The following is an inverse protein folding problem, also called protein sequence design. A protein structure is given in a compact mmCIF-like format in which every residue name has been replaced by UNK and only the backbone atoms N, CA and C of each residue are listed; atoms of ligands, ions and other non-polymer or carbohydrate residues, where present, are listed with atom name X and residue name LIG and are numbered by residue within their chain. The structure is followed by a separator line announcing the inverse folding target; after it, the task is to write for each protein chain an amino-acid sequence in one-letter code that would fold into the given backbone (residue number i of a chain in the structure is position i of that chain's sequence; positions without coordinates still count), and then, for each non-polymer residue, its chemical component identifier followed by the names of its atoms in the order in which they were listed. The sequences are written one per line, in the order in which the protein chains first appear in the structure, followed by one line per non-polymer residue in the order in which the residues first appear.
data_IF_377551461490
#
_entry.id   IF_377551461490
#
_cell.length_a   1.000
_cell.length_b   1.000
_cell.length_c   1.000
_cell.angle_alpha   90.00
_cell.angle_beta   90.00
_cell.angle_gamma   90.00
#
_symmetry.space_group_name_H-M   'P 1'
#
loop_
_entity.id
_entity.type
_entity.pdbx_description
1 polymer ?
#
# COMPACT_ATOMS: atom_id res chain seq x y z
N UNK A 1 -12.22 -2.22 12.57
CA UNK A 1 -12.18 -1.38 11.75
C UNK A 1 -10.71 -1.49 11.05
N UNK A 2 -9.27 -2.42 11.29
CA UNK A 2 -8.26 -3.19 10.85
C UNK A 2 -8.45 -3.43 9.59
N UNK A 3 -9.31 -4.41 9.14
CA UNK A 3 -9.36 -5.51 8.32
C UNK A 3 -9.94 -3.86 7.33
N UNK A 4 -11.02 -3.59 7.25
CA UNK A 4 -11.61 -2.43 6.65
C UNK A 4 -10.63 -1.61 6.05
N UNK A 5 -9.34 -0.92 7.07
CA UNK A 5 -8.58 -0.09 6.63
C UNK A 5 -7.80 -0.88 5.87
N UNK A 6 -6.92 -2.32 6.52
CA UNK A 6 -6.06 -2.78 5.51
C UNK A 6 -6.52 -2.77 3.80
N UNK A 7 -8.16 -3.53 3.94
CA UNK A 7 -8.21 -3.41 2.35
C UNK A 7 -8.66 -2.65 1.75
N UNK A 8 -8.54 -1.28 1.96
CA UNK A 8 -8.78 -0.06 1.17
C UNK A 8 -7.54 0.67 0.96
N UNK A 9 -6.83 0.06 1.81
CA UNK A 9 -5.15 0.90 1.62
C UNK A 9 -4.32 -0.43 0.66
N UNK A 10 -4.28 -1.44 1.21
CA UNK A 10 -3.79 -2.63 0.16
C UNK A 10 -4.18 -2.55 -1.29
N UNK A 11 -5.54 -2.31 -1.35
CA UNK A 11 -6.17 -2.48 -2.88
C UNK A 11 -5.56 -1.07 -3.30
N UNK A 12 -5.54 0.05 -2.85
CA UNK A 12 -4.38 1.06 -3.48
C UNK A 12 -3.11 0.79 -3.76
N UNK A 13 -2.67 0.32 -2.92
CA UNK A 13 -1.48 -0.17 -2.88
C UNK A 13 -0.61 -1.39 -4.49
N UNK A 14 -1.81 -2.08 -4.12
CA UNK A 14 -1.67 -3.05 -5.27
C UNK A 14 -2.48 -2.63 -6.48
N UNK A 15 -3.14 -2.03 -6.72
CA UNK A 15 -3.16 -1.18 -8.05
C UNK A 15 -2.50 -0.27 -8.36
N UNK A 16 -1.70 0.94 -7.80
CA UNK A 16 -0.67 1.58 -8.18
C UNK A 16 0.53 0.59 -8.33
N UNK A 17 0.25 -0.14 -8.25
CA UNK A 17 2.22 -1.17 -9.04
C UNK A 17 1.72 -1.92 -10.18
N UNK A 18 0.06 -2.20 -9.88
CA UNK A 18 -0.18 -2.78 -11.40
C UNK A 18 -0.47 -1.75 -12.77
N UNK A 19 -0.67 -0.64 -12.29
CA UNK A 19 -1.08 0.34 -13.13
C UNK A 19 0.25 1.24 -13.86
N UNK A 20 0.95 1.17 -12.41
CA UNK A 20 2.20 1.68 -13.06
C UNK A 20 3.18 0.80 -14.33
N UNK A 21 2.88 -0.48 -14.19
CA UNK A 21 3.50 -1.36 -15.22
C UNK A 21 2.47 -1.17 -16.93
N UNK A 22 1.31 -1.01 -16.32
CA UNK A 22 0.84 -0.86 -17.68
C UNK A 22 1.08 0.78 -17.99
N UNK A 23 1.03 1.83 -17.62
CA UNK A 23 1.28 2.77 -17.93
C UNK A 23 3.23 2.72 -18.61
N UNK A 24 4.12 2.25 -17.98
CA UNK A 24 5.17 2.12 -18.63
C UNK A 24 5.05 1.44 -19.34
N UNK A 25 4.52 0.28 -20.65
CA UNK A 25 4.00 -0.04 -21.44
C UNK A 25 3.83 1.63 -22.83
N UNK A 26 2.82 2.31 -22.15
CA UNK A 26 1.90 3.18 -22.89
C UNK A 26 3.66 3.85 -23.21
N UNK A 27 4.50 4.63 -22.10
CA UNK A 27 5.29 5.39 -22.56
C UNK A 27 6.65 4.75 -23.13
N UNK A 28 6.55 3.52 -23.52
CA UNK A 28 7.62 2.73 -24.58
C UNK A 28 8.32 2.74 -23.62
N UNK A 29 8.46 1.98 -22.50
CA UNK A 29 9.48 1.15 -21.72
C UNK A 29 9.44 -0.08 -22.28
N UNK A 30 10.48 -0.74 -22.73
CA UNK A 30 10.31 -2.10 -23.12
C UNK A 30 10.25 -3.22 -21.86
N UNK A 31 9.66 -4.40 -22.25
CA UNK A 31 9.36 -5.17 -21.01
C UNK A 31 10.42 -5.74 -20.01
N UNK A 32 11.69 -5.64 -20.76
CA UNK A 32 12.71 -5.92 -20.03
C UNK A 32 13.31 -4.77 -18.86
N UNK A 33 13.10 -3.70 -19.35
CA UNK A 33 12.94 -2.39 -18.41
C UNK A 33 12.01 -2.67 -17.10
N UNK A 34 10.67 -2.65 -17.33
CA UNK A 34 9.93 -3.26 -16.16
C UNK A 34 10.01 -3.85 -15.52
N UNK A 35 10.44 -5.16 -16.07
CA UNK A 35 11.22 -6.48 -15.16
C UNK A 35 12.31 -5.81 -14.22
N UNK A 36 13.24 -5.37 -14.78
CA UNK A 36 13.93 -4.72 -14.23
C UNK A 36 13.67 -3.68 -12.91
N UNK A 37 12.57 -2.93 -13.13
CA UNK A 37 12.17 -1.95 -12.45
C UNK A 37 11.53 -2.37 -11.18
N UNK A 38 10.47 -3.53 -11.64
CA UNK A 38 10.24 -4.54 -10.63
C UNK A 38 11.22 -5.14 -9.73
N UNK A 39 12.14 -5.76 -10.27
CA UNK A 39 13.36 -6.05 -9.18
C UNK A 39 14.05 -5.13 -8.65
N UNK A 40 14.03 -3.67 -8.76
CA UNK A 40 14.85 -2.10 -8.24
C UNK A 40 13.95 -2.21 -7.19
N UNK A 41 12.69 -2.59 -7.58
CA UNK A 41 11.46 -1.94 -6.52
C UNK A 41 11.66 -3.37 -5.53
N UNK A 42 11.43 -4.00 -5.57
CA UNK A 42 11.58 -5.57 -4.60
C UNK A 42 12.80 -5.10 -3.66
N UNK A 43 14.22 -4.87 -4.32
CA UNK A 43 15.84 -4.59 -3.91
C UNK A 43 15.57 -3.33 -2.61
N UNK A 44 15.04 -2.27 -3.36
CA UNK A 44 14.75 -1.21 -2.26
C UNK A 44 13.29 -1.75 -1.48
N UNK A 45 12.68 -2.31 -1.35
CA UNK A 45 11.24 -2.65 -0.62
C UNK A 45 12.38 -4.03 0.49
N UNK A 46 13.17 -4.79 0.51
CA UNK A 46 13.75 -5.47 1.71
C UNK A 46 14.21 -4.62 2.51
N UNK A 47 15.31 -3.55 2.33
CA UNK A 47 15.89 -2.98 3.20
C UNK A 47 15.10 -2.04 4.18
N UNK A 48 14.16 -1.35 3.26
CA UNK A 48 12.90 -0.49 3.92
C UNK A 48 12.17 -1.11 4.47
N UNK A 49 11.38 -2.63 4.53
CA UNK A 49 11.12 -3.45 5.47
C UNK A 49 11.72 -3.16 6.68
N UNK A 50 13.12 -3.92 6.75
CA UNK A 50 13.98 -3.90 7.91
C UNK A 50 13.86 -1.97 8.84
N UNK A 51 13.80 -1.35 8.31
CA UNK A 51 14.16 -0.02 8.49
C UNK A 51 12.42 0.45 9.34
N UNK A 52 11.24 0.07 8.49
CA UNK A 52 10.01 0.45 9.52
C UNK A 52 9.75 -0.46 10.20
N UNK A 53 10.22 -1.70 10.18
CA UNK A 53 9.89 -2.74 11.52
C UNK A 53 10.84 -2.21 12.67
N UNK A 54 12.15 -1.70 12.78
CA UNK A 54 12.55 -0.92 13.53
C UNK A 54 11.93 0.18 14.10
N UNK A 55 11.30 1.19 13.60
CA UNK A 55 11.02 2.38 13.45
C UNK A 55 9.45 2.07 13.76
N UNK A 56 8.26 0.84 13.77
CA UNK A 56 7.47 0.02 13.76
C UNK A 56 7.39 -0.42 15.88
N UNK A 57 9.01 -0.45 16.03
CA UNK A 57 9.16 -0.76 17.38
C UNK A 57 9.06 0.30 17.84
N UNK A 58 9.34 1.07 17.70
CA UNK A 58 10.04 2.55 18.36
C UNK A 58 8.93 3.70 18.61
N UNK A 59 8.03 3.78 17.55
CA UNK A 59 6.97 4.68 17.46
C UNK A 59 6.28 4.19 17.27
N UNK A 60 5.84 2.66 17.49
CA UNK A 60 4.60 2.35 17.12
C UNK A 60 4.02 1.76 15.44
N UNK A 61 3.53 0.77 15.55
CA UNK A 61 3.06 -0.19 14.67
C UNK A 61 2.06 0.81 13.08
N UNK A 62 1.06 1.25 14.11
CA UNK A 62 0.08 1.97 13.81
C UNK A 62 0.45 3.41 13.45
N UNK A 63 1.22 4.16 14.05
CA UNK A 63 1.90 5.39 13.54
C UNK A 63 2.60 5.32 11.97
N UNK A 64 3.43 4.20 11.89
CA UNK A 64 4.21 3.84 10.72
C UNK A 64 3.79 3.60 9.89
N UNK A 65 2.24 2.73 10.44
CA UNK A 65 1.11 2.93 8.79
C UNK A 65 0.86 3.61 8.89
N UNK A 66 0.10 4.62 9.24
CA UNK A 66 -0.80 6.11 8.89
C UNK A 66 0.43 6.99 8.27
N UNK A 67 2.15 6.60 7.92
CA UNK A 67 3.15 7.08 7.34
C UNK A 67 2.74 6.66 6.20
N UNK A 68 3.32 4.96 6.26
CA UNK A 68 3.06 4.47 5.02
C UNK A 68 2.05 4.64 4.03
N UNK A 69 0.45 4.80 4.56
CA UNK A 69 -0.47 5.18 3.48
C UNK A 69 -0.45 6.49 3.35
N UNK A 70 0.25 7.41 3.80
CA UNK A 70 0.38 8.87 3.82
C UNK A 70 1.61 8.96 2.11
N UNK A 71 2.34 7.98 2.72
CA UNK A 71 3.73 7.88 1.15
C UNK A 71 2.90 7.23 0.20
N UNK A 72 1.89 6.12 0.15
CA UNK A 72 1.31 6.17 -1.10
C UNK A 72 0.39 6.78 -1.41
N UNK A 73 -0.55 7.89 -0.58
CA UNK A 73 -1.16 9.01 -1.40
C UNK A 73 -0.47 9.39 -1.95
N UNK A 74 0.85 10.36 -1.35
CA UNK A 74 1.94 11.02 -2.28
C UNK A 74 2.88 10.42 -3.71
N UNK A 75 2.90 9.38 -3.53
CA UNK A 75 3.13 8.59 -4.75
C UNK A 75 1.90 8.40 -5.86
N UNK A 76 0.81 8.66 -5.55
CA UNK A 76 -0.13 8.28 -6.38
C UNK A 76 -0.57 9.58 -7.07
N UNK A 77 -0.47 10.86 -5.84
CA UNK A 77 -0.38 12.38 -7.14
C UNK A 77 0.76 12.32 -7.48
N UNK A 78 2.30 11.92 -7.07
CA UNK A 78 3.12 12.11 -7.93
C UNK A 78 2.93 11.24 -9.37
N UNK A 79 2.41 10.33 -9.43
CA UNK A 79 2.22 9.63 -10.32
C UNK A 79 1.17 10.07 -11.18
N UNK A 80 0.00 10.74 -10.75
CA UNK A 80 -1.22 10.85 -11.16
C UNK A 80 -0.61 12.36 -12.24
N UNK A 81 0.41 12.98 -11.68
CA UNK A 81 0.87 14.45 -12.61
C UNK A 81 2.06 14.94 -12.93
N UNK A 82 2.95 13.47 -12.26
CA UNK A 82 4.54 13.80 -13.28
C UNK A 82 4.61 12.45 -13.84
N UNK A 83 3.84 11.82 -14.12
CA UNK A 83 4.70 10.58 -14.53
C UNK A 83 4.20 10.60 -16.23
N UNK A 84 5.25 11.01 -17.01
CA UNK A 84 5.10 11.32 -18.22
C UNK A 84 6.63 10.56 -19.01
N UNK A 85 7.22 10.25 -18.46
CA UNK A 85 8.78 10.11 -18.93
C UNK A 85 9.13 8.59 -18.29
N UNK A 86 10.53 8.03 -18.92
CA UNK A 86 10.83 6.98 -18.46
C UNK A 86 11.72 7.27 -16.88
N UNK A 87 12.69 8.42 -17.09
CA UNK A 87 13.05 8.83 -15.58
C UNK A 87 11.89 8.88 -14.54
N UNK A 88 11.47 9.24 -14.51
CA UNK A 88 9.76 9.56 -13.29
C UNK A 88 9.43 8.44 -13.32
N UNK A 89 9.40 7.19 -14.28
CA UNK A 89 9.18 6.05 -13.88
C UNK A 89 10.08 5.02 -13.08
N UNK A 90 11.70 5.66 -13.09
CA UNK A 90 12.13 4.64 -12.33
C UNK A 90 12.19 5.39 -10.80
N UNK A 91 11.94 7.03 -11.16
CA UNK A 91 11.64 7.48 -9.52
C UNK A 91 10.59 6.69 -8.73
N UNK A 92 9.89 6.92 -9.56
CA UNK A 92 8.22 5.62 -9.05
C UNK A 92 8.48 4.77 -8.08
N UNK A 93 9.31 3.74 -8.92
CA UNK A 93 9.77 2.57 -8.89
C UNK A 93 10.01 2.20 -7.40
N UNK A 94 11.40 3.41 -7.35
CA UNK A 94 11.78 3.51 -6.03
C UNK A 94 11.22 4.21 -4.84
N UNK A 95 10.55 4.70 -4.99
CA UNK A 95 9.44 5.48 -4.20
C UNK A 95 8.67 4.27 -3.82
N UNK A 96 8.19 3.58 -4.53
CA UNK A 96 6.77 2.64 -4.13
C UNK A 96 7.73 1.55 -3.49
N UNK A 97 8.64 1.15 -3.72
CA UNK A 97 10.06 -0.03 -2.78
C UNK A 97 10.06 0.74 -1.54
N UNK A 98 10.39 1.60 -1.29
CA UNK A 98 10.88 2.57 0.04
C UNK A 98 9.27 2.76 1.09
N UNK A 99 8.46 2.31 0.40
CA UNK A 99 7.09 2.24 1.39
C UNK A 99 6.57 0.43 1.45
N UNK A 100 6.81 -0.03 0.26
CA UNK A 100 6.19 -1.42 0.06
C UNK A 100 6.15 -2.34 1.25
N UNK A 101 8.09 -2.35 1.29
CA UNK A 101 8.25 -3.74 2.00
C UNK A 101 7.75 -3.11 3.76
N UNK A 102 7.77 -1.90 4.01
CA UNK A 102 7.21 -1.37 5.52
C UNK A 102 5.92 -1.79 5.32
N UNK A 103 4.98 -1.04 4.68
CA UNK A 103 3.97 -1.02 4.77
C UNK A 103 3.11 -2.93 4.81
N UNK A 104 3.40 -3.79 3.98
CA UNK A 104 3.14 -5.38 4.38
C UNK A 104 3.94 -5.90 5.11
N UNK A 105 4.97 -5.82 5.59
CA UNK A 105 5.49 -5.92 6.70
C UNK A 105 4.95 -5.83 7.94
N UNK A 106 4.52 -4.50 8.20
CA UNK A 106 3.95 -3.64 9.39
C UNK A 106 2.26 -3.84 9.44
N UNK A 107 1.64 -4.37 8.54
CA UNK A 107 0.39 -4.24 8.74
C UNK A 107 0.22 -6.35 8.56
N UNK A 108 1.12 -7.21 8.46
CA UNK A 108 0.70 -8.13 9.14
C UNK A 108 1.39 -8.06 10.52
N UNK A 109 2.43 -7.84 11.04
CA UNK A 109 2.55 -7.18 12.68
C UNK A 109 1.68 -7.07 13.46
N UNK A 110 1.01 -5.64 12.80
CA UNK A 110 -0.09 -5.48 13.47
C UNK A 110 -1.60 -6.17 13.54
N UNK A 111 -1.59 -6.78 12.44
CA UNK A 111 -3.02 -7.58 12.31
C UNK A 111 -2.49 -9.03 13.90
N UNK A 112 -1.45 -9.48 13.54
CA UNK A 112 -1.10 -10.35 14.75
C UNK A 112 -1.19 -10.12 15.98
N UNK A 113 -0.91 -8.97 16.02
CA UNK A 113 -1.05 -8.33 17.52
C UNK A 113 -2.70 -8.27 18.08
N UNK A 114 -3.42 -7.93 17.17
CA UNK A 114 -5.00 -7.65 16.97
C UNK A 114 -5.79 -9.26 17.35
N UNK A 115 -5.21 -10.33 16.80
CA UNK A 115 -5.89 -11.62 16.56
C UNK A 115 -5.49 -12.38 17.91
N UNK A 116 -6.57 -13.07 18.66
CA UNK A 116 -6.23 -13.93 19.70
C UNK A 116 -5.40 -15.11 19.03
N UNK A 117 -4.44 -15.64 19.85
CA UNK A 117 -3.11 -16.67 19.32
C UNK A 117 -3.64 -17.76 19.34
N UNK A 118 -4.76 -18.27 19.59
CA UNK A 118 -5.84 -19.56 19.53
C UNK A 118 -6.20 -19.84 18.17
N UNK A 119 -6.33 -18.90 17.64
CA UNK A 119 -7.50 -18.56 16.32
C UNK A 119 -6.32 -18.23 15.17
N UNK A 120 -5.25 -17.97 15.73
CA UNK A 120 -4.37 -17.38 14.45
C UNK A 120 -4.50 -17.61 12.95
N UNK A 121 -3.87 -18.89 12.58
CA UNK A 121 -4.59 -19.36 11.35
C UNK A 121 -5.57 -18.85 10.79
N UNK A 122 -6.75 -19.25 11.01
CA UNK A 122 -7.86 -18.69 10.54
C UNK A 122 -7.88 -17.42 10.11
N UNK A 123 -7.75 -16.22 10.91
CA UNK A 123 -7.76 -14.92 10.87
C UNK A 123 -6.59 -14.73 9.99
N UNK A 124 -5.08 -15.14 9.87
CA UNK A 124 -4.10 -15.45 8.90
C UNK A 124 -4.71 -15.08 7.24
N UNK A 125 -5.51 -16.26 7.32
CA UNK A 125 -6.15 -17.22 5.83
C UNK A 125 -7.35 -15.75 5.71
N UNK A 126 -7.95 -15.49 6.54
CA UNK A 126 -9.25 -14.41 6.21
C UNK A 126 -8.00 -13.05 6.00
N UNK A 127 -7.18 -12.49 6.38
CA UNK A 127 -6.33 -11.73 6.25
C UNK A 127 -5.62 -11.50 4.19
N UNK A 128 -5.30 -13.25 4.52
CA UNK A 128 -4.28 -13.28 3.05
C UNK A 128 -5.69 -13.23 1.98
N UNK A 129 -6.82 -13.62 2.27
CA UNK A 129 -8.49 -13.75 1.53
C UNK A 129 -8.13 -12.25 0.54
N UNK A 130 -8.38 -11.54 1.62
CA UNK A 130 -8.94 -9.82 1.73
C UNK A 130 -7.27 -9.36 0.61
N UNK A 131 -5.94 -9.86 1.15
CA UNK A 131 -4.88 -9.14 0.41
C UNK A 131 -4.79 -9.47 -0.94
N UNK A 132 -5.73 -10.62 -1.48
CA UNK A 132 -5.47 -11.76 -2.87
C UNK A 132 -6.76 -10.56 -3.59
N UNK A 133 -8.10 -10.14 -3.21
CA UNK A 133 -9.08 -9.81 -3.63
C UNK A 133 -8.63 -8.02 -3.91
N UNK A 134 -8.06 -7.57 -2.90
CA UNK A 134 -7.33 -6.38 -3.05
C UNK A 134 -6.45 -5.85 -4.37
N UNK A 135 -7.07 -4.86 -5.14
CA UNK A 135 -6.90 -4.33 -6.27
C UNK A 135 -8.14 -4.54 -7.34
N UNK A 136 -9.02 -5.08 -6.61
CA UNK A 136 -10.35 -5.17 -7.79
C UNK A 136 -10.71 -4.13 -7.64
N UNK A 137 -11.27 -3.55 -6.47
CA UNK A 137 -11.87 -2.17 -6.39
C UNK A 137 -11.15 -0.98 -6.90
N UNK A 138 -9.64 -1.22 -6.69
CA UNK A 138 -9.61 0.33 -7.38
C UNK A 138 -8.82 -0.08 -8.89
N UNK A 139 -8.74 -0.91 -9.46
CA UNK A 139 -8.85 -1.09 -10.98
C UNK A 139 -9.99 -1.08 -11.36
N UNK A 140 -11.71 -1.20 -10.44
CA UNK A 140 -12.55 -0.99 -11.54
C UNK A 140 -12.93 0.49 -11.43
N UNK A 141 -12.33 1.34 -9.79
CA UNK A 141 -12.10 2.64 -10.13
C UNK A 141 -11.90 3.61 -10.89
N UNK A 142 -10.23 3.12 -10.63
CA UNK A 142 -9.38 3.43 -12.12
C UNK A 142 -10.03 3.50 -13.43
N UNK A 143 -10.67 2.62 -13.92
CA UNK A 143 -10.92 2.07 -15.22
C UNK A 143 -12.38 2.76 -15.34
N UNK A 144 -13.49 2.75 -14.44
CA UNK A 144 -14.37 3.59 -14.43
C UNK A 144 -14.40 5.42 -14.79
N UNK A 145 -13.32 5.98 -13.64
CA UNK A 145 -13.14 7.06 -14.04
C UNK A 145 -12.54 7.59 -15.07
N UNK A 146 -11.66 6.64 -15.92
CA UNK A 146 -10.96 6.86 -16.82
C UNK A 146 -11.93 7.04 -17.97
N UNK A 147 -12.50 5.84 -18.35
CA UNK A 147 -13.45 6.22 -19.10
C UNK A 147 -14.55 6.82 -19.05
N UNK A 148 -14.60 7.74 -17.88
CA UNK A 148 -16.36 8.82 -17.78
C UNK A 148 -15.06 10.36 -18.07
N UNK A 149 -14.32 10.04 -17.84
CA UNK A 149 -13.26 11.22 -17.62
C UNK A 149 -12.49 11.67 -19.14
N UNK A 150 -12.43 10.03 -19.69
CA UNK A 150 -11.24 10.46 -20.87
C UNK A 150 -9.44 10.72 -20.92
N UNK A 151 -9.18 11.08 -19.37
CA UNK A 151 -8.02 10.83 -18.85
C UNK A 151 -7.43 9.66 -17.35
N UNK A 152 -6.63 8.97 -17.59
CA UNK A 152 -6.11 8.14 -17.19
C UNK A 152 -5.33 8.96 -15.88
N UNK A 153 -4.72 10.42 -15.91
CA UNK A 153 -4.80 10.96 -14.79
C UNK A 153 -5.51 11.30 -13.82
N UNK A 154 -6.62 11.21 -14.07
CA UNK A 154 -7.57 11.23 -13.48
C UNK A 154 -7.99 9.89 -12.66
N UNK A 155 -8.17 9.06 -13.53
CA UNK A 155 -8.37 7.73 -12.95
C UNK A 155 -7.07 6.86 -11.72
N UNK A 156 -5.81 7.80 -11.92
CA UNK A 156 -5.00 6.85 -10.90
C UNK A 156 -5.77 8.21 -9.75
N UNK A 157 -5.21 9.26 -10.07
CA UNK A 157 -5.49 10.05 -8.72
C UNK A 157 -6.77 9.47 -8.12
N UNK A 158 -8.05 9.07 -8.53
CA UNK A 158 -9.18 8.96 -7.53
C UNK A 158 -8.24 7.20 -6.77
N UNK A 159 -7.53 6.93 -6.72
CA UNK A 159 -6.83 6.29 -5.57
C UNK A 159 -6.74 6.57 -4.48
N UNK A 160 -6.57 8.43 -4.56
CA UNK A 160 -6.59 8.81 -3.77
C UNK A 160 -7.44 8.66 -2.44
N UNK A 161 -8.37 8.40 -2.77
CA UNK A 161 -9.89 8.50 -2.11
C UNK A 161 -9.38 6.84 -1.26
N UNK A 162 -8.84 5.92 -2.11
CA UNK A 162 -9.23 4.38 -1.26
C UNK A 162 -8.38 4.61 0.08
N UNK A 163 -6.69 5.56 -0.74
CA UNK A 163 -5.26 6.17 0.89
C UNK A 163 -6.39 6.76 1.83
N UNK A 164 -6.98 8.05 1.72
CA UNK A 164 -8.03 8.55 2.26
C UNK A 164 -8.83 7.99 3.23
N UNK A 165 -9.50 6.91 2.66
CA UNK A 165 -11.15 6.21 3.29
C UNK A 165 -9.85 5.24 4.55
N UNK A 166 -8.69 4.76 4.03
CA UNK A 166 -8.03 3.61 4.46
C UNK A 166 -7.37 4.18 5.66
N UNK A 167 -6.88 5.64 5.48
CA UNK A 167 -6.16 6.42 6.75
C UNK A 167 -7.14 6.63 7.77
N UNK A 168 -8.72 6.98 7.19
CA UNK A 168 -9.72 7.35 8.25
C UNK A 168 -10.14 6.08 9.20
N UNK A 169 -9.72 5.20 8.61
CA UNK A 169 -10.27 3.61 9.42
C UNK A 169 -9.22 3.28 10.17
N UNK A 170 -7.63 3.32 9.26
CA UNK A 170 -6.56 2.90 10.37
C UNK A 170 -6.08 4.31 11.95
N UNK A 171 -6.89 5.27 11.75
CA UNK A 171 -6.60 6.39 12.65
C UNK A 171 -7.76 5.69 14.15
N UNK A 172 -9.02 5.22 13.83
CA UNK A 172 -9.81 4.65 14.52
C UNK A 172 -10.05 2.93 15.15
N UNK A 173 -8.72 2.58 14.67
CA UNK A 173 -8.17 1.44 15.15
C UNK A 173 -7.59 1.70 16.66
N UNK A 174 -7.67 1.12 17.76
CA UNK A 174 -6.93 1.19 18.67
C UNK A 174 -5.48 0.94 19.11
N UNK A 175 -4.59 1.67 19.42
CA UNK A 175 -3.62 1.54 19.34
C UNK A 175 -2.68 0.32 20.46
N UNK A 176 -2.33 -0.56 19.77
CA UNK A 176 -1.91 -2.26 20.14
C UNK A 176 -1.46 -1.91 21.08
N UNK A 177 -0.47 -1.09 21.70
CA UNK A 177 0.35 -0.86 23.14
C UNK A 177 -0.20 -0.29 23.93
N UNK A 178 -2.08 -0.09 23.99
CA UNK A 178 -2.89 -0.13 25.14
C UNK A 178 -3.70 -1.37 25.42
N UNK A 179 -3.49 -2.25 24.87
CA UNK A 179 -4.10 -3.14 25.22
C UNK A 179 -3.36 -4.28 25.51
N UNK A 180 -2.04 -4.52 25.45
CA UNK A 180 -1.09 -5.16 26.65
C UNK A 180 -1.07 -4.69 27.90
N UNK A 181 -1.49 -3.42 28.42
CA UNK A 181 -1.73 -3.08 29.38
C UNK A 181 -3.21 -3.04 30.33
N UNK A 182 -4.30 -3.52 29.77
CA UNK A 182 -5.23 -3.76 30.09
C UNK A 182 -5.99 -5.22 30.49
N UNK A 183 -4.89 -6.01 30.15
CA UNK A 183 -5.06 -7.47 30.53
C UNK A 183 -4.21 -8.46 31.75
N UNK A 184 -3.71 -7.31 32.17
CA UNK A 184 -2.68 -7.37 33.40
C UNK A 184 -3.27 -6.40 34.66
N UNK A 185 -4.08 -5.95 35.15
CA UNK A 185 -4.81 -5.42 35.87
C UNK A 185 -6.04 -6.07 36.32
#
# INVERSE_FOLDING_TARGET
YFILAYFFYIDGVHTIIRLSTSYGTDLGISSTQLVLALLVTQFVAFPSAIVYGRMGARFGTKRMLLVGILGYAFITFFAALFLRSAVEFWILAIMVGLFQGGIQALSRSEFGKLVPKEHANEYFGFFDIFGKYASVMGTFLVSTITVLTGMSSIGVFSLVLLFAVGFVFMWKVPDSVRADGASQG
#
